data_IF_510371696658
#
_entry.id   IF_510371696658
#
_cell.length_a   1.000
_cell.length_b   1.000
_cell.length_c   1.000
_cell.angle_alpha   90.00
_cell.angle_beta   90.00
_cell.angle_gamma   90.00
#
_symmetry.space_group_name_H-M   'P 1'
#
loop_
_entity.id
_entity.type
_entity.pdbx_description
1 polymer ?
#
# COMPACT_ATOMS: atom_id res chain seq x y z
N UNK A 1 -13.74 -8.15 17.10
CA UNK A 1 -12.39 -8.58 16.17
C UNK A 1 -12.91 -7.38 15.02
N UNK A 2 -12.35 -5.97 15.14
CA UNK A 2 -13.38 -5.10 14.11
C UNK A 2 -13.36 -5.11 12.65
N UNK A 3 -14.59 -5.29 12.11
CA UNK A 3 -14.49 -5.15 11.07
C UNK A 3 -13.84 -4.04 10.09
N UNK A 4 -13.34 -2.95 11.03
CA UNK A 4 -12.91 -1.75 10.15
C UNK A 4 -11.48 -1.56 9.80
N UNK A 5 -10.90 -2.75 9.67
CA UNK A 5 -9.95 -2.36 9.39
C UNK A 5 -8.70 -3.11 8.08
N UNK A 6 -9.95 -3.60 7.22
CA UNK A 6 -9.69 -4.26 6.34
C UNK A 6 -10.08 -3.37 5.30
N UNK A 7 -9.44 -3.67 3.84
CA UNK A 7 -10.03 -2.85 2.53
C UNK A 7 -9.69 -4.02 1.46
N UNK A 8 -10.23 -3.33 0.44
CA UNK A 8 -10.07 -4.25 -1.02
C UNK A 8 -9.37 -3.01 -2.39
N UNK A 9 -8.63 -3.22 -2.79
CA UNK A 9 -7.83 -2.94 -3.92
C UNK A 9 -8.20 -3.34 -4.99
N UNK A 10 -9.17 -2.63 -5.80
CA UNK A 10 -9.65 -3.19 -7.06
C UNK A 10 -8.58 -2.68 -7.88
N UNK A 11 -7.97 -3.31 -8.96
CA UNK A 11 -6.82 -3.30 -9.80
C UNK A 11 -7.56 -3.34 -10.93
N UNK A 12 -7.70 -2.46 -12.03
CA UNK A 12 -8.83 -2.77 -13.83
C UNK A 12 -8.02 -2.79 -14.38
N UNK A 13 -7.66 -2.78 -15.44
CA UNK A 13 -7.24 -2.56 -17.15
C UNK A 13 -8.51 -1.33 -17.57
N UNK A 14 -8.43 -0.42 -17.56
CA UNK A 14 -10.24 0.49 -18.48
C UNK A 14 -9.65 1.02 -19.78
N UNK A 15 -10.28 0.73 -20.62
CA UNK A 15 -10.29 1.14 -21.75
C UNK A 15 -8.92 1.16 -22.86
N UNK A 16 -8.97 1.46 -24.10
CA UNK A 16 -8.06 0.84 -25.12
C UNK A 16 -6.73 1.07 -24.96
N UNK A 17 -5.58 0.85 -24.23
CA UNK A 17 -4.53 0.97 -24.16
C UNK A 17 -4.19 0.20 -25.20
N UNK A 18 -3.12 0.61 -25.93
CA UNK A 18 -2.69 -0.01 -27.00
C UNK A 18 -1.97 -1.50 -26.87
N UNK A 19 -1.87 -1.65 -25.59
CA UNK A 19 -1.21 -2.61 -24.67
C UNK A 19 -2.31 -4.32 -25.08
N UNK A 20 -3.28 -4.12 -24.99
CA UNK A 20 -4.10 -5.45 -24.93
C UNK A 20 -3.99 -6.15 -23.60
N UNK A 21 -3.01 -6.37 -23.24
CA UNK A 21 -3.11 -7.18 -21.97
C UNK A 21 -1.50 -6.70 -21.70
N UNK A 22 -1.16 -6.91 -20.13
CA UNK A 22 0.25 -6.80 -19.30
C UNK A 22 0.53 -8.21 -18.84
N UNK A 23 1.89 -8.53 -19.46
CA UNK A 23 2.58 -9.61 -18.88
C UNK A 23 2.73 -9.73 -17.31
N UNK A 24 3.05 -8.99 -17.33
CA UNK A 24 3.76 -8.43 -15.64
C UNK A 24 2.91 -7.57 -15.25
N UNK A 25 2.19 -7.15 -14.11
CA UNK A 25 2.58 -5.92 -13.27
C UNK A 25 2.84 -6.28 -12.00
N UNK A 26 3.35 -5.32 -11.35
CA UNK A 26 4.23 -5.04 -9.50
C UNK A 26 3.23 -4.14 -8.97
N UNK A 27 2.99 -4.20 -7.68
CA UNK A 27 2.38 -3.36 -7.51
C UNK A 27 2.80 -3.04 -6.03
N UNK A 28 3.31 -1.65 -5.56
CA UNK A 28 4.19 -1.61 -4.43
C UNK A 28 3.66 -0.29 -4.01
N UNK A 29 3.33 -0.41 -2.34
CA UNK A 29 2.95 0.83 -1.81
C UNK A 29 4.36 1.64 -1.69
N UNK A 30 4.26 2.85 -2.10
CA UNK A 30 5.17 3.68 -2.17
C UNK A 30 5.34 4.75 -1.32
N UNK A 31 6.51 5.35 -0.49
CA UNK A 31 6.18 6.11 1.02
C UNK A 31 6.46 7.44 -0.26
N UNK A 32 5.73 8.54 0.67
CA UNK A 32 5.52 9.44 0.41
C UNK A 32 6.90 10.22 0.57
N UNK A 33 7.29 10.51 -0.88
CA UNK A 33 8.68 11.19 -0.80
C UNK A 33 8.90 12.45 -0.03
N UNK A 34 8.11 13.77 1.27
CA UNK A 34 8.08 14.11 1.90
C UNK A 34 8.61 13.76 3.18
N UNK A 35 8.91 12.19 3.16
CA UNK A 35 9.45 11.89 4.58
C UNK A 35 10.77 11.04 4.57
N UNK A 36 11.42 12.35 4.91
CA UNK A 36 12.80 11.71 5.34
C UNK A 36 12.89 10.87 6.94
N UNK A 37 12.98 9.73 6.99
CA UNK A 37 12.93 8.55 7.72
C UNK A 37 14.37 8.02 7.99
N UNK A 38 15.24 8.79 7.50
CA UNK A 38 16.43 8.62 7.41
C UNK A 38 17.47 8.28 9.19
N UNK A 39 17.52 7.29 10.13
CA UNK A 39 18.12 7.33 11.18
C UNK A 39 19.03 7.62 11.53
N UNK A 40 19.05 8.15 12.19
CA UNK A 40 19.99 10.06 13.07
C UNK A 40 20.66 9.72 13.96
N UNK A 41 20.06 8.65 14.71
CA UNK A 41 20.66 7.99 16.29
C UNK A 41 21.10 6.78 16.47
N UNK A 42 22.03 6.48 16.66
CA UNK A 42 23.06 5.33 17.88
C UNK A 42 22.22 4.96 18.42
N UNK A 43 21.28 3.62 18.26
CA UNK A 43 20.00 3.03 19.35
C UNK A 43 18.54 2.97 18.57
N UNK A 44 18.86 3.84 17.25
CA UNK A 44 17.08 3.68 16.80
C UNK A 44 17.36 2.23 15.58
N UNK A 45 15.86 2.47 14.73
CA UNK A 45 15.84 1.16 13.77
C UNK A 45 16.94 1.28 12.83
N UNK A 46 17.90 0.38 12.21
CA UNK A 46 18.48 -0.05 10.74
C UNK A 46 17.78 0.46 9.59
N UNK A 47 18.57 0.87 8.71
CA UNK A 47 17.82 0.94 7.36
C UNK A 47 16.87 0.34 7.33
N UNK A 48 17.16 -1.11 7.40
CA UNK A 48 16.73 -2.36 6.71
C UNK A 48 14.98 -2.39 7.39
N UNK A 49 14.60 -1.70 9.05
CA UNK A 49 13.88 -1.89 9.41
C UNK A 49 12.86 -0.80 8.73
N UNK A 50 13.88 0.57 8.82
CA UNK A 50 12.93 1.62 7.99
C UNK A 50 12.29 1.12 6.18
N UNK A 51 12.73 0.68 5.67
CA UNK A 51 12.42 0.18 4.66
C UNK A 51 11.84 -1.00 4.78
N UNK A 52 11.71 -1.86 5.73
CA UNK A 52 10.62 -2.76 5.66
C UNK A 52 9.42 -2.22 6.27
N UNK A 53 9.39 -1.12 6.60
CA UNK A 53 7.98 -0.42 7.60
C UNK A 53 7.28 -0.17 6.11
N UNK A 54 5.98 -0.41 6.44
CA UNK A 54 4.77 0.42 5.03
C UNK A 54 4.38 1.63 5.60
N UNK A 55 4.86 2.91 4.60
CA UNK A 55 4.88 4.15 5.12
C UNK A 55 3.19 4.56 4.56
N UNK A 56 2.23 4.42 4.71
CA UNK A 56 0.99 4.77 4.48
C UNK A 56 -0.19 4.45 4.98
N UNK A 57 -1.23 4.81 4.71
CA UNK A 57 -2.51 4.40 5.62
C UNK A 57 -2.96 3.01 5.61
N UNK A 58 -2.63 2.18 4.20
CA UNK A 58 -3.07 0.82 4.35
C UNK A 58 -1.94 -0.12 3.71
N UNK A 59 -1.69 -1.44 3.74
CA UNK A 59 -0.24 -1.97 3.69
C UNK A 59 -1.31 -3.05 3.28
N UNK A 60 -0.75 -4.08 2.05
CA UNK A 60 -1.11 -5.75 1.14
C UNK A 60 -1.32 -6.41 2.84
N UNK A 61 -2.16 -7.35 3.09
CA UNK A 61 -2.36 -8.27 4.08
C UNK A 61 -1.47 -8.87 3.59
N UNK A 62 -0.33 -9.51 4.29
CA UNK A 62 0.84 -10.45 4.55
C UNK A 62 0.22 -11.95 4.31
N UNK A 63 0.87 -12.53 3.66
CA UNK A 63 0.29 -13.82 3.10
C UNK A 63 -0.62 -14.20 2.41
N UNK A 64 -1.41 -13.07 1.73
CA UNK A 64 -2.58 -12.68 0.78
C UNK A 64 -2.33 -12.59 -0.27
N UNK A 65 -3.02 -12.81 -1.20
CA UNK A 65 -2.63 -12.76 -2.82
C UNK A 65 -1.45 -12.33 -3.38
N UNK A 66 -0.74 -13.11 -2.41
CA UNK A 66 0.73 -12.89 -3.22
C UNK A 66 2.04 -11.78 -2.48
N UNK A 67 1.63 -11.11 -1.42
CA UNK A 67 2.10 -9.93 -0.78
C UNK A 67 3.35 -10.69 -0.06
N UNK A 68 3.97 -9.54 0.26
CA UNK A 68 4.84 -9.72 1.21
C UNK A 68 4.64 -9.97 2.33
N UNK A 69 6.33 -10.34 3.12
CA UNK A 69 6.13 -10.80 4.61
C UNK A 69 5.68 -9.04 5.35
N UNK A 70 5.45 -7.31 4.83
CA UNK A 70 5.88 -6.74 5.40
C UNK A 70 3.84 -5.77 4.91
N UNK A 71 3.42 -6.46 3.68
CA UNK A 71 2.31 -5.74 2.87
C UNK A 71 3.30 -4.66 2.24
N UNK A 72 3.90 -4.34 1.53
CA UNK A 72 4.95 -3.66 0.52
C UNK A 72 4.36 -3.42 -0.82
N UNK A 73 4.44 -5.28 -1.11
CA UNK A 73 4.24 -5.31 -2.71
C UNK A 73 3.56 -6.79 -2.96
N UNK A 74 3.18 -7.03 -4.04
CA UNK A 74 2.35 -8.34 -4.42
C UNK A 74 3.36 -8.85 -5.46
N UNK A 75 3.32 -9.89 -5.47
CA UNK A 75 3.67 -11.55 -6.52
C UNK A 75 3.48 -10.31 -7.98
N UNK A 76 4.28 -10.83 -8.76
CA UNK A 76 3.89 -10.42 -10.09
C UNK A 76 3.12 -11.28 -10.69
N UNK A 77 1.85 -10.43 -11.44
CA UNK A 77 0.75 -10.73 -12.19
C UNK A 77 0.66 -10.03 -13.43
N UNK A 78 -0.12 -11.15 -14.49
CA UNK A 78 -0.57 -10.81 -15.82
C UNK A 78 -1.90 -10.17 -15.66
N UNK A 79 -2.53 -9.72 -16.42
CA UNK A 79 -3.74 -8.56 -16.12
C UNK A 79 -4.20 -8.15 -17.90
N UNK A 80 -5.46 -8.66 -18.17
CA UNK A 80 -5.37 -8.22 -19.45
C UNK A 80 -6.80 -7.20 -19.51
N UNK A 81 -6.92 -6.43 -20.41
CA UNK A 81 -7.81 -5.81 -20.53
C UNK A 81 -9.32 -6.09 -20.52
N UNK A 82 -9.98 -5.28 -19.35
CA UNK A 82 -11.40 -5.50 -18.80
C UNK A 82 -11.44 -6.37 -17.76
N UNK A 83 -10.52 -6.92 -17.76
CA UNK A 83 -10.02 -7.90 -16.48
C UNK A 83 -9.52 -7.10 -15.51
N UNK A 84 -9.99 -7.19 -14.07
CA UNK A 84 -9.48 -6.68 -12.32
C UNK A 84 -9.35 -7.70 -11.71
N UNK A 85 -8.41 -7.52 -10.76
CA UNK A 85 -8.02 -8.37 -9.61
C UNK A 85 -8.33 -7.57 -8.46
N UNK A 86 -8.83 -8.42 -7.49
CA UNK A 86 -9.05 -7.93 -6.25
C UNK A 86 -7.51 -8.15 -4.99
N UNK A 87 -7.41 -7.03 -3.81
CA UNK A 87 -6.09 -7.28 -2.80
C UNK A 87 -7.12 -6.75 -1.79
N UNK A 88 -6.46 -7.60 -1.05
CA UNK A 88 -6.79 -7.78 0.43
C UNK A 88 -5.69 -6.64 0.79
N UNK A 89 -6.07 -5.19 1.34
CA UNK A 89 -5.41 -4.74 1.93
C UNK A 89 -5.64 -4.34 3.82
N UNK A 90 -5.02 -4.13 4.60
CA UNK A 90 -5.29 -3.98 6.22
C UNK A 90 -4.60 -2.65 6.51
N UNK A 91 -4.63 -2.28 7.29
CA UNK A 91 -4.30 -0.67 8.15
C UNK A 91 -2.87 -1.13 8.34
N UNK A 92 -1.97 0.05 7.90
CA UNK A 92 -0.98 -0.03 8.44
C UNK A 92 -0.70 0.51 9.77
N UNK A 93 0.10 -0.77 10.48
CA UNK A 93 0.72 -0.18 11.60
C UNK A 93 1.73 0.49 12.13
N UNK A 94 1.85 1.30 13.59
CA UNK A 94 2.47 1.81 13.81
C UNK A 94 4.32 1.50 13.99
N UNK A 95 5.53 2.21 13.58
CA UNK A 95 6.54 0.92 13.55
C UNK A 95 6.76 1.34 14.96
N UNK A 96 8.04 -0.11 15.64
CA UNK A 96 7.88 -0.44 16.74
C UNK A 96 8.97 0.47 17.68
N UNK A 97 9.31 0.81 17.10
CA UNK A 97 10.22 2.12 17.65
C UNK A 97 9.78 3.51 18.05
N UNK A 98 8.16 3.74 17.85
CA UNK A 98 7.73 4.85 18.20
C UNK A 98 7.14 4.34 19.98
N UNK A 99 7.23 5.31 20.51
CA UNK A 99 7.49 5.24 21.64
C UNK A 99 6.27 5.59 21.96
N UNK A 100 5.11 5.37 23.49
CA UNK A 100 3.79 5.52 23.84
C UNK A 100 2.67 4.61 23.44
N UNK A 101 1.86 4.80 24.67
CA UNK A 101 0.69 3.76 24.27
C UNK A 101 -0.11 4.13 23.42
N UNK A 102 -0.31 5.49 22.95
CA UNK A 102 -1.17 6.00 21.95
C UNK A 102 -0.85 6.16 20.31
N UNK A 103 0.23 4.94 20.44
CA UNK A 103 1.97 5.33 18.96
C UNK A 103 0.65 4.52 17.80
N UNK A 104 -0.40 3.87 18.05
CA UNK A 104 -0.92 3.01 17.01
C UNK A 104 -2.12 4.44 16.52
N UNK A 105 -2.82 4.75 17.27
CA UNK A 105 -3.68 6.37 17.42
C UNK A 105 -2.78 7.15 16.37
N UNK A 106 -2.20 7.54 17.30
CA UNK A 106 -1.39 8.86 16.24
C UNK A 106 -0.73 8.33 15.08
N UNK A 107 -0.69 7.06 14.71
CA UNK A 107 -0.01 6.76 13.68
C UNK A 107 -1.33 6.75 11.99
N UNK A 108 -2.54 6.14 13.45
CA UNK A 108 -3.80 6.31 12.48
C UNK A 108 -4.15 7.92 11.85
N UNK A 109 -3.67 8.75 12.91
CA UNK A 109 -4.36 10.06 12.67
C UNK A 109 -3.31 10.59 11.31
N UNK A 110 -2.13 10.67 11.96
CA UNK A 110 -0.94 10.56 10.93
C UNK A 110 -1.27 10.58 9.30
N UNK A 111 -2.26 9.60 8.93
CA UNK A 111 -2.37 9.29 7.98
C UNK A 111 -4.07 9.31 7.45
N UNK A 112 -4.69 9.72 8.12
CA UNK A 112 -6.34 9.99 8.29
C UNK A 112 -6.50 11.11 6.84
N UNK A 113 -6.95 10.65 6.33
CA UNK A 113 -7.27 11.84 4.96
C UNK A 113 -6.28 11.98 4.43
N UNK A 114 -5.14 11.41 4.09
CA UNK A 114 -4.64 11.05 3.41
C UNK A 114 -4.28 9.65 2.09
N UNK A 115 -3.84 10.07 0.87
CA UNK A 115 -4.43 8.86 -0.21
C UNK A 115 -3.04 8.00 0.14
N UNK A 116 -3.35 6.93 -0.57
CA UNK A 116 -2.48 5.56 -0.18
C UNK A 116 -1.42 5.80 -1.90
N UNK A 117 -0.25 6.33 -1.40
CA UNK A 117 0.41 5.93 -2.98
C UNK A 117 0.70 4.71 -3.32
N UNK A 118 0.87 4.18 -4.96
CA UNK A 118 0.93 2.96 -5.20
C UNK A 118 1.70 3.43 -6.48
N UNK A 119 2.91 1.93 -6.88
CA UNK A 119 3.35 2.81 -7.81
C UNK A 119 3.74 1.30 -8.28
N UNK A 120 2.46 1.27 -9.78
CA UNK A 120 2.64 0.34 -10.36
C UNK A 120 3.52 -0.17 -11.32
N UNK A 121 4.38 -0.99 -11.88
CA UNK A 121 5.76 -0.95 -12.49
C UNK A 121 5.01 -2.50 -13.63
N UNK A 122 5.15 -2.19 -14.78
CA UNK A 122 4.05 -2.50 -15.97
C UNK A 122 5.37 -3.05 -16.88
N UNK A 123 5.31 -4.12 -17.08
CA UNK A 123 6.15 -4.89 -18.06
C UNK A 123 5.51 -5.64 -19.65
N UNK A 124 5.47 -5.32 -20.75
CA UNK A 124 4.52 -6.44 -21.87
C UNK A 124 6.12 -6.27 -22.86
N UNK A 125 6.36 -6.99 -23.23
CA UNK A 125 6.70 -8.13 -24.29
C UNK A 125 6.89 -6.47 -25.75
N UNK A 126 8.24 -6.43 -25.68
CA UNK A 126 8.63 -5.77 -26.94
C UNK A 126 8.50 -4.33 -26.15
N UNK A 127 8.10 -4.01 -25.04
CA UNK A 127 7.82 -2.38 -24.39
C UNK A 127 8.85 -2.41 -23.15
N UNK A 128 9.53 -1.46 -23.43
CA UNK A 128 10.56 -1.36 -21.72
C UNK A 128 9.39 -1.23 -20.80
N UNK A 129 9.78 -1.72 -19.89
CA UNK A 129 9.74 -1.50 -18.55
C UNK A 129 9.11 -0.04 -18.12
N UNK A 130 8.15 0.09 -17.43
CA UNK A 130 7.43 1.46 -17.27
C UNK A 130 6.97 1.37 -15.41
N UNK A 131 6.96 2.36 -15.09
CA UNK A 131 6.12 2.79 -13.76
C UNK A 131 5.42 3.45 -13.73
N UNK A 132 4.08 3.81 -13.57
CA UNK A 132 2.72 4.49 -13.05
C UNK A 132 2.69 4.22 -11.70
N UNK A 133 2.93 5.69 -10.93
CA UNK A 133 2.63 6.45 -10.12
C UNK A 133 0.81 6.62 -9.91
N UNK A 134 0.57 5.95 -9.11
CA UNK A 134 -1.06 6.38 -8.46
C UNK A 134 -1.23 6.81 -7.37
N UNK A 135 -2.04 7.44 -6.78
CA UNK A 135 -2.92 7.77 -5.47
C UNK A 135 -3.60 7.55 -5.55
N UNK A 136 -4.53 6.75 -4.83
CA UNK A 136 -5.80 6.29 -3.76
C UNK A 136 -6.02 7.05 -3.09
N UNK A 137 -7.20 7.55 -2.90
CA UNK A 137 -8.22 7.97 -2.24
C UNK A 137 -8.85 6.84 -1.12
N UNK A 138 -8.15 6.83 0.45
CA UNK A 138 -8.51 5.87 1.14
C UNK A 138 -10.06 6.69 1.61
N UNK A 139 -11.40 5.89 1.61
CA UNK A 139 -12.52 6.29 2.02
C UNK A 139 -12.24 6.36 3.25
N UNK A 140 -12.68 7.20 4.08
CA UNK A 140 -13.27 6.81 6.08
C UNK A 140 -14.28 5.73 5.36
N UNK A 141 -13.58 4.76 6.43
CA UNK A 141 -15.23 3.85 6.72
C UNK A 141 -15.83 5.08 7.69
N UNK A 142 -16.96 5.26 7.83
CA UNK A 142 -17.75 6.05 8.55
C UNK A 142 -17.61 5.90 9.90
N UNK A 143 -16.57 5.94 10.53
CA UNK A 143 -16.82 5.51 12.05
C UNK A 143 -18.68 5.80 12.62
N UNK A 144 -19.72 5.10 12.53
CA UNK A 144 -20.41 5.34 13.07
C UNK A 144 -20.24 5.16 14.78
N UNK A 145 -20.43 6.25 14.97
CA UNK A 145 -20.53 7.04 16.28
C UNK A 145 -21.96 6.84 17.00
N UNK A 146 -22.49 5.56 17.57
CA UNK A 146 -23.76 5.10 18.23
C UNK A 146 -23.28 6.40 19.25
N UNK A 147 -24.01 7.51 19.37
CA UNK A 147 -24.20 8.06 19.93
C UNK A 147 -25.64 8.26 20.76
N UNK A 148 -26.02 7.13 22.18
CA UNK A 148 -26.88 7.37 22.44
C UNK A 148 -27.45 8.31 23.60
#
# INVERSE_FOLDING_TARGET
>A
MGEGDRATLSVRLVDPLPLCHLDEIRIEVAQSDDMDYTPRLAGGPTEEQVAAQVWGPLRFVPGSDGADRNGHTVAPFALAVGRGRPFALERTRSPFWWEGNDREERWRDKWLNLPMRLVLTCRREGFDPWAVPYEVDVPEVPRVRFVG
#
